data_IF_600344455643
#
_entry.id   IF_600344455643
#
_cell.length_a   1.000
_cell.length_b   1.000
_cell.length_c   1.000
_cell.angle_alpha   90.00
_cell.angle_beta   90.00
_cell.angle_gamma   90.00
#
_symmetry.space_group_name_H-M   'P 1'
#
loop_
_entity.id
_entity.type
_entity.pdbx_description
1 polymer ?
#
# COMPACT_ATOMS: atom_id res chain seq x y z
N UNK A 1 -42.65 -40.20 -40.34
CA UNK A 1 -41.91 -41.17 -40.99
C UNK A 1 -40.75 -41.01 -39.59
N UNK A 2 -40.94 -42.52 -38.23
CA UNK A 2 -40.17 -42.52 -37.05
C UNK A 2 -39.48 -43.60 -37.10
N UNK A 3 -37.64 -42.90 -37.26
CA UNK A 3 -37.10 -43.98 -36.90
C UNK A 3 -36.28 -44.11 -35.77
N UNK A 4 -36.47 -45.00 -34.85
CA UNK A 4 -36.51 -45.32 -33.72
C UNK A 4 -35.14 -45.19 -32.78
N UNK A 5 -34.85 -44.62 -31.79
CA UNK A 5 -33.94 -44.65 -30.73
C UNK A 5 -33.28 -46.20 -30.48
N UNK A 6 -33.85 -47.30 -30.86
CA UNK A 6 -33.21 -48.57 -30.76
C UNK A 6 -32.06 -48.74 -32.26
N UNK A 7 -32.10 -48.04 -32.92
CA UNK A 7 -31.01 -48.27 -34.22
C UNK A 7 -29.90 -47.96 -33.87
N UNK A 8 -29.91 -46.55 -32.80
CA UNK A 8 -28.81 -45.47 -32.67
C UNK A 8 -28.18 -46.68 -31.22
N UNK A 9 -28.47 -47.35 -30.62
CA UNK A 9 -28.41 -47.93 -29.40
C UNK A 9 -27.60 -49.14 -30.20
N UNK A 10 -28.39 -49.96 -30.80
CA UNK A 10 -27.88 -51.53 -31.94
C UNK A 10 -26.39 -51.27 -32.60
N UNK A 11 -26.23 -49.62 -33.24
CA UNK A 11 -24.97 -49.34 -33.62
C UNK A 11 -23.80 -49.17 -32.25
N UNK A 12 -24.29 -48.82 -31.34
CA UNK A 12 -22.89 -48.56 -30.21
C UNK A 12 -22.52 -50.45 -29.53
N UNK A 13 -23.38 -50.81 -29.82
CA UNK A 13 -23.18 -52.64 -29.08
C UNK A 13 -22.62 -52.91 -30.22
N UNK A 14 -22.90 -53.03 -31.31
CA UNK A 14 -22.15 -54.18 -32.36
C UNK A 14 -20.49 -53.10 -32.21
N UNK A 15 -20.16 -52.25 -32.38
CA UNK A 15 -18.76 -51.64 -32.77
C UNK A 15 -18.23 -51.94 -30.91
N UNK A 16 -18.55 -51.86 -29.79
CA UNK A 16 -18.09 -52.37 -28.45
C UNK A 16 -17.55 -54.15 -28.92
N UNK A 17 -18.02 -54.47 -29.34
CA UNK A 17 -18.24 -56.35 -29.40
C UNK A 17 -16.34 -56.47 -30.42
N UNK A 18 -16.28 -55.38 -31.31
CA UNK A 18 -15.48 -54.96 -32.17
C UNK A 18 -14.36 -54.63 -31.42
N UNK A 19 -14.32 -53.89 -30.98
CA UNK A 19 -13.21 -53.24 -30.09
C UNK A 19 -12.62 -54.42 -29.02
N UNK A 20 -13.68 -55.23 -28.39
CA UNK A 20 -13.24 -56.48 -27.43
C UNK A 20 -12.48 -57.85 -28.26
N UNK A 21 -13.02 -57.78 -29.21
CA UNK A 21 -12.08 -58.81 -30.72
C UNK A 21 -10.55 -58.94 -30.42
N UNK A 22 -10.29 -57.29 -30.81
CA UNK A 22 -9.00 -57.10 -30.94
C UNK A 22 -8.11 -57.14 -29.91
N UNK A 23 -8.39 -56.72 -28.59
CA UNK A 23 -7.67 -56.71 -27.82
C UNK A 23 -7.81 -58.32 -27.24
N UNK A 24 -8.12 -59.09 -27.40
CA UNK A 24 -7.62 -60.69 -26.80
C UNK A 24 -6.98 -61.16 -27.79
N UNK A 25 -5.52 -60.63 -28.56
CA UNK A 25 -4.77 -60.93 -29.24
C UNK A 25 -3.21 -61.15 -28.54
N UNK A 26 -3.22 -59.71 -27.83
CA UNK A 26 -1.76 -59.43 -26.91
C UNK A 26 -1.82 -60.34 -25.68
N UNK A 27 -1.90 -61.34 -25.28
CA UNK A 27 -1.34 -61.65 -23.88
C UNK A 27 0.04 -61.10 -23.20
N UNK A 28 0.23 -60.40 -22.64
CA UNK A 28 0.81 -60.45 -21.44
C UNK A 28 0.43 -59.99 -20.35
N UNK A 29 0.76 -60.17 -19.07
CA UNK A 29 0.43 -60.47 -17.59
C UNK A 29 0.75 -59.62 -16.80
N UNK A 30 -0.03 -59.39 -15.87
CA UNK A 30 0.51 -58.71 -14.46
C UNK A 30 -0.33 -57.51 -14.07
N UNK A 31 -0.84 -57.17 -13.40
CA UNK A 31 -1.09 -56.90 -11.95
C UNK A 31 -2.46 -56.08 -11.61
N UNK A 32 -2.88 -56.92 -10.64
CA UNK A 32 -3.71 -56.10 -10.27
C UNK A 32 -3.34 -54.67 -9.00
N UNK A 33 -3.61 -53.44 -10.22
CA UNK A 33 -3.50 -51.80 -9.30
C UNK A 33 -4.89 -51.69 -9.28
N UNK A 34 -5.54 -52.12 -7.90
CA UNK A 34 -6.55 -51.08 -7.77
C UNK A 34 -6.42 -49.52 -8.14
N UNK A 35 -7.54 -49.25 -9.27
CA UNK A 35 -7.71 -47.84 -9.56
C UNK A 35 -8.54 -47.39 -8.37
N UNK A 36 -6.94 -46.04 -7.35
CA UNK A 36 -7.45 -45.43 -7.15
C UNK A 36 -8.27 -44.35 -8.35
N UNK A 37 -9.70 -44.50 -7.87
CA UNK A 37 -10.42 -42.95 -8.49
C UNK A 37 -9.64 -41.78 -7.72
N UNK A 38 -8.63 -41.20 -8.38
CA UNK A 38 -8.22 -40.35 -8.26
C UNK A 38 -9.30 -38.84 -8.29
N UNK A 39 -10.04 -38.64 -7.58
CA UNK A 39 -10.73 -37.24 -7.35
C UNK A 39 -10.45 -36.56 -8.20
N UNK A 40 -9.81 -36.00 -9.01
CA UNK A 40 -9.88 -34.59 -9.79
C UNK A 40 -10.42 -33.69 -9.84
N UNK A 41 -11.72 -33.27 -9.65
CA UNK A 41 -12.49 -32.26 -9.20
C UNK A 41 -12.27 -32.09 -7.72
N UNK A 42 -11.67 -31.59 -6.83
CA UNK A 42 -11.36 -30.82 -5.99
C UNK A 42 -12.53 -29.61 -6.29
N UNK A 43 -13.36 -29.42 -5.97
CA UNK A 43 -14.60 -28.30 -5.92
C UNK A 43 -13.85 -27.66 -4.67
N UNK A 44 -13.39 -26.26 -4.79
CA UNK A 44 -12.68 -25.84 -3.55
C UNK A 44 -13.38 -25.71 -2.56
N UNK A 45 -13.28 -26.40 -1.59
CA UNK A 45 -14.18 -26.76 -0.23
C UNK A 45 -15.17 -25.43 -0.10
N UNK A 46 -16.19 -25.58 0.34
CA UNK A 46 -17.08 -24.44 0.27
C UNK A 46 -16.81 -23.52 2.04
N UNK A 47 -16.63 -21.91 1.55
CA UNK A 47 -15.90 -21.54 3.17
C UNK A 47 -16.80 -21.87 4.23
N UNK A 48 -16.10 -21.76 5.20
CA UNK A 48 -16.77 -21.85 6.47
C UNK A 48 -17.98 -20.97 6.42
N UNK A 49 -18.77 -21.65 7.35
CA UNK A 49 -19.92 -20.46 7.95
C UNK A 49 -19.17 -19.98 9.32
N UNK A 50 -18.47 -19.64 9.05
CA UNK A 50 -17.59 -18.82 10.07
C UNK A 50 -16.63 -17.41 9.28
N UNK A 51 -16.83 -16.44 10.35
CA UNK A 51 -16.30 -15.03 9.72
C UNK A 51 -14.83 -15.48 8.87
N UNK A 52 -14.51 -14.03 7.87
CA UNK A 52 -13.20 -14.68 7.66
C UNK A 52 -12.18 -13.70 8.18
N UNK A 53 -10.90 -13.60 8.40
CA UNK A 53 -9.82 -13.13 8.92
C UNK A 53 -9.23 -12.03 8.19
N UNK A 54 -9.64 -10.32 8.87
CA UNK A 54 -8.76 -9.38 7.96
C UNK A 54 -7.61 -9.20 8.51
N UNK A 55 -6.38 -8.67 7.61
CA UNK A 55 -5.40 -7.81 8.28
C UNK A 55 -5.31 -6.19 7.73
N UNK A 56 -4.86 -5.38 8.20
CA UNK A 56 -4.77 -3.87 8.03
C UNK A 56 -3.55 -3.61 8.53
N UNK A 57 -2.55 -3.57 7.10
CA UNK A 57 -1.21 -2.96 7.77
C UNK A 57 -1.27 -1.31 6.98
N UNK A 58 0.00 -0.85 8.04
CA UNK A 58 0.53 0.40 7.35
C UNK A 58 2.07 0.28 7.54
N UNK A 59 2.75 1.44 6.33
CA UNK A 59 4.42 1.10 6.12
C UNK A 59 5.18 1.78 7.32
N UNK A 60 4.11 2.96 7.60
CA UNK A 60 4.58 4.39 8.52
C UNK A 60 3.73 4.04 9.54
N UNK A 61 4.24 4.51 11.32
CA UNK A 61 2.95 4.89 12.23
C UNK A 61 3.41 6.56 12.46
N UNK A 62 4.04 7.37 12.01
CA UNK A 62 4.09 7.96 11.86
C UNK A 62 4.63 9.11 10.93
N UNK A 63 4.82 10.23 10.40
CA UNK A 63 4.92 10.73 9.05
C UNK A 63 4.88 12.30 9.19
N UNK A 64 5.38 13.22 8.44
CA UNK A 64 5.73 14.77 8.36
C UNK A 64 4.05 15.05 7.55
N UNK A 65 3.44 16.01 7.87
CA UNK A 65 2.31 16.71 6.83
C UNK A 65 3.12 16.45 5.39
N UNK A 66 1.90 16.11 4.67
CA UNK A 66 2.10 15.76 3.24
C UNK A 66 3.12 14.90 2.62
N UNK A 67 3.53 13.74 3.38
CA UNK A 67 4.09 12.74 3.38
C UNK A 67 3.17 11.31 3.27
N UNK A 68 3.03 10.51 2.55
CA UNK A 68 2.22 9.41 1.64
C UNK A 68 2.85 8.25 2.75
N UNK A 69 1.79 7.49 2.77
CA UNK A 69 1.76 6.24 3.59
C UNK A 69 1.24 5.03 2.75
N UNK A 70 1.82 4.14 2.67
CA UNK A 70 1.34 3.06 2.01
C UNK A 70 0.33 2.07 3.29
N UNK A 71 -0.69 1.72 2.30
CA UNK A 71 -2.26 0.91 3.59
C UNK A 71 -2.70 -0.17 2.71
N UNK A 72 -2.17 -1.32 3.23
CA UNK A 72 -2.72 -2.27 2.58
C UNK A 72 -3.70 -3.13 3.35
N UNK A 73 -4.87 -3.96 2.91
CA UNK A 73 -5.79 -4.60 3.33
C UNK A 73 -5.70 -6.30 2.96
N UNK A 74 -5.29 -7.22 3.77
CA UNK A 74 -5.95 -8.42 2.93
C UNK A 74 -6.57 -9.38 3.57
N UNK A 75 -6.76 -10.39 3.11
CA UNK A 75 -8.06 -11.19 3.71
C UNK A 75 -8.02 -12.14 3.76
N UNK A 76 -8.65 -13.46 4.58
CA UNK A 76 -8.28 -14.36 4.84
C UNK A 76 -9.86 -15.56 4.89
N UNK A 77 -10.61 -16.34 3.87
CA UNK A 77 -11.50 -17.35 4.66
C UNK A 77 -10.94 -18.13 5.41
N UNK A 78 -12.09 -18.72 6.13
CA UNK A 78 -11.93 -19.67 7.27
C UNK A 78 -12.68 -20.60 6.40
N UNK A 79 -11.78 -22.21 7.19
CA UNK A 79 -12.46 -23.43 6.63
C UNK A 79 -12.88 -24.13 7.78
N UNK A 80 -14.56 -24.79 7.43
CA UNK A 80 -14.21 -25.86 8.51
C UNK A 80 -13.20 -26.58 9.19
N UNK A 81 -13.03 -27.15 10.26
CA UNK A 81 -12.34 -28.04 10.75
C UNK A 81 -12.40 -29.66 10.26
N UNK A 82 -13.16 -30.19 9.74
CA UNK A 82 -13.44 -31.27 9.47
C UNK A 82 -12.64 -32.03 8.46
N UNK A 83 -11.41 -31.59 7.67
CA UNK A 83 -10.84 -31.92 6.47
C UNK A 83 -9.66 -32.07 7.18
N UNK A 84 -8.51 -33.03 6.54
CA UNK A 84 -7.05 -32.63 7.18
C UNK A 84 -6.26 -31.39 6.89
N UNK A 85 -7.06 -30.75 6.27
CA UNK A 85 -6.49 -29.21 6.22
C UNK A 85 -7.24 -27.96 6.80
N UNK A 86 -7.27 -28.27 8.03
CA UNK A 86 -8.00 -27.29 8.90
C UNK A 86 -7.27 -25.94 8.82
N UNK A 87 -6.45 -25.53 8.52
CA UNK A 87 -5.79 -24.26 8.32
C UNK A 87 -5.67 -23.83 6.84
N UNK A 88 -6.19 -24.66 5.51
CA UNK A 88 -6.48 -24.05 4.37
C UNK A 88 -6.76 -22.15 4.54
N UNK A 89 -5.46 -21.49 4.57
CA UNK A 89 -6.07 -20.04 4.57
C UNK A 89 -6.04 -19.98 3.32
N UNK A 90 -7.19 -19.19 2.51
CA UNK A 90 -7.23 -18.58 1.15
C UNK A 90 -8.06 -17.29 0.83
N UNK A 91 -7.35 -16.28 -0.05
CA UNK A 91 -8.07 -15.05 -0.12
C UNK A 91 -9.24 -15.29 -1.24
N UNK A 92 -8.85 -16.84 -1.93
CA UNK A 92 -10.49 -17.10 -3.23
C UNK A 92 -11.63 -16.67 -2.65
N UNK A 93 -11.94 -17.15 -1.52
CA UNK A 93 -13.71 -16.87 -1.23
C UNK A 93 -13.35 -15.31 -0.84
N UNK A 94 -12.82 -14.39 -0.28
CA UNK A 94 -12.90 -12.92 -0.40
C UNK A 94 -13.38 -12.47 -1.89
N UNK A 95 -14.96 -11.40 -1.32
CA UNK A 95 -15.50 -10.89 -2.85
C UNK A 95 -15.26 -9.24 -2.05
N UNK A 96 -15.57 -9.15 -0.82
CA UNK A 96 -14.71 -7.81 -1.06
C UNK A 96 -13.91 -7.21 0.66
N UNK A 97 -13.15 -5.85 0.14
CA UNK A 97 -12.61 -5.67 0.67
C UNK A 97 -12.80 -4.20 1.13
N UNK A 98 -13.20 -3.57 2.23
CA UNK A 98 -13.50 -2.37 3.10
C UNK A 98 -12.55 -1.75 3.54
N UNK A 99 -12.26 -0.23 3.23
CA UNK A 99 -10.68 0.70 4.39
C UNK A 99 -12.11 2.21 4.00
N UNK A 100 -12.10 2.59 5.62
CA UNK A 100 -12.64 3.61 5.69
C UNK A 100 -11.28 4.21 6.27
N UNK A 101 -11.28 5.85 5.95
CA UNK A 101 -10.33 6.83 6.09
C UNK A 101 -10.66 7.84 6.87
N UNK A 102 -9.74 8.60 8.42
CA UNK A 102 -10.75 9.43 8.64
C UNK A 102 -9.14 10.07 8.78
N UNK A 103 -8.77 11.22 7.82
CA UNK A 103 -7.52 11.84 7.64
C UNK A 103 -6.93 12.91 8.72
N UNK A 104 -7.86 13.38 9.47
CA UNK A 104 -8.60 14.90 10.24
C UNK A 104 -7.93 14.10 11.66
N UNK A 105 -8.84 12.90 11.68
CA UNK A 105 -9.03 12.66 13.75
C UNK A 105 -10.42 12.93 13.59
N UNK A 106 -10.88 13.81 13.12
CA UNK A 106 -12.29 14.26 13.68
C UNK A 106 -13.43 13.40 13.90
N UNK A 107 -13.02 12.17 13.78
CA UNK A 107 -14.28 10.94 14.13
C UNK A 107 -15.15 10.79 12.43
N UNK A 108 -15.38 11.52 11.42
CA UNK A 108 -15.86 11.34 10.64
C UNK A 108 -14.84 10.49 9.21
N UNK A 109 -15.90 9.79 8.28
CA UNK A 109 -14.86 8.97 7.52
C UNK A 109 -15.07 10.01 6.18
N UNK A 110 -13.71 10.40 5.94
CA UNK A 110 -13.08 11.06 4.57
C UNK A 110 -12.92 10.34 3.47
N UNK A 111 -13.11 9.34 3.66
CA UNK A 111 -12.69 8.52 2.34
C UNK A 111 -13.01 6.68 2.45
N UNK A 112 -13.81 6.19 1.63
CA UNK A 112 -14.63 5.14 2.09
C UNK A 112 -14.02 4.23 0.78
N UNK A 113 -13.04 3.19 0.98
CA UNK A 113 -13.04 2.37 -0.54
C UNK A 113 -13.00 0.47 0.03
N UNK A 114 -14.22 0.27 -1.27
CA UNK A 114 -14.65 -0.75 -1.46
C UNK A 114 -14.00 -1.72 -2.64
N UNK A 115 -13.72 -3.04 -2.67
CA UNK A 115 -13.40 -3.48 -3.76
C UNK A 115 -13.17 -5.48 -3.84
N UNK A 116 -13.07 -5.96 -4.99
CA UNK A 116 -13.37 -7.27 -5.01
C UNK A 116 -11.68 -7.94 -4.73
N UNK A 117 -10.32 -6.70 -4.81
CA UNK A 117 -8.96 -7.26 -4.51
C UNK A 117 -8.84 -7.07 -3.57
N UNK A 118 -7.35 -7.32 -2.99
CA UNK A 118 -6.63 -6.75 -1.96
C UNK A 118 -6.63 -5.39 -1.91
N UNK A 119 -6.78 -4.29 -1.15
CA UNK A 119 -6.02 -3.12 -1.16
C UNK A 119 -4.72 -3.30 -1.03
N UNK A 120 -4.23 -2.16 -1.73
CA UNK A 120 -2.49 -1.81 -1.87
C UNK A 120 -2.59 -0.17 -2.47
N UNK A 121 -2.63 0.64 -1.23
CA UNK A 121 -2.40 2.21 -1.83
C UNK A 121 -1.86 3.00 -0.84
N UNK A 122 -1.63 4.33 -2.01
CA UNK A 122 -0.73 5.36 -1.25
C UNK A 122 -1.53 6.41 -0.91
N UNK A 123 -1.56 6.91 0.14
CA UNK A 123 -2.84 7.96 0.69
C UNK A 123 -1.25 9.44 0.95
N UNK A 124 -1.35 10.59 1.01
CA UNK A 124 -1.12 11.44 1.21
C UNK A 124 -1.96 12.01 2.56
N UNK A 125 -0.75 12.57 3.60
CA UNK A 125 -1.43 12.94 5.15
C UNK A 125 -1.10 14.45 5.33
N UNK A 126 -2.47 15.20 4.83
CA UNK A 126 -2.29 16.87 5.14
C UNK A 126 -2.92 17.30 5.94
N UNK A 127 -3.40 17.10 6.96
CA UNK A 127 -3.82 17.27 8.60
C UNK A 127 -3.15 16.61 9.50
N UNK A 128 -2.22 17.63 10.26
CA UNK A 128 -1.48 17.53 11.73
C UNK A 128 -2.65 17.34 12.41
N UNK A 129 -2.16 15.71 13.19
CA UNK A 129 -2.72 14.71 14.15
C UNK A 129 -3.23 13.59 14.16
N UNK A 130 -3.60 13.16 14.53
CA UNK A 130 -3.74 11.19 13.92
C UNK A 130 -4.96 10.89 13.03
N UNK A 131 -4.20 10.20 12.14
CA UNK A 131 -5.04 10.09 10.65
C UNK A 131 -5.44 7.67 11.27
N UNK A 132 -6.81 7.58 11.12
CA UNK A 132 -7.00 6.25 11.44
C UNK A 132 -7.69 5.53 10.43
N UNK A 133 -7.64 4.57 10.41
CA UNK A 133 -7.69 3.93 9.19
C UNK A 133 -8.65 2.81 10.12
N UNK A 134 -9.51 2.10 9.04
CA UNK A 134 -10.44 0.99 9.77
C UNK A 134 -10.34 0.22 8.10
N UNK A 135 -10.81 -1.25 8.24
CA UNK A 135 -11.02 -1.99 7.38
C UNK A 135 -11.47 -3.32 7.57
N UNK A 136 -12.35 -4.02 6.87
CA UNK A 136 -12.86 -5.64 7.06
C UNK A 136 -12.97 -6.19 5.66
N UNK A 137 -13.29 -7.64 5.88
CA UNK A 137 -12.98 -8.02 4.66
C UNK A 137 -15.09 -8.95 4.45
N UNK A 138 -15.28 -9.02 3.12
CA UNK A 138 -16.57 -9.85 3.32
C UNK A 138 -16.10 -10.95 2.57
N UNK A 139 -16.72 -12.43 3.12
CA UNK A 139 -16.48 -13.99 1.90
C UNK A 139 -17.99 -13.83 1.32
N UNK A 140 -17.82 -14.71 0.31
CA UNK A 140 -18.33 -15.28 -0.44
C UNK A 140 -20.29 -15.99 0.01
N UNK A 141 -20.19 -15.81 1.06
CA UNK A 141 -21.56 -16.14 1.78
C UNK A 141 -22.04 -14.94 2.47
N UNK A 142 -21.40 -13.95 2.62
CA UNK A 142 -21.67 -12.58 3.04
C UNK A 142 -21.18 -12.05 4.77
N UNK A 143 -20.23 -13.33 5.28
CA UNK A 143 -20.18 -12.77 6.77
C UNK A 143 -18.59 -11.49 6.27
N UNK A 144 -18.82 -10.95 7.47
CA UNK A 144 -18.11 -9.94 7.53
C UNK A 144 -16.92 -10.01 8.77
N UNK A 145 -15.20 -10.46 8.73
CA UNK A 145 -14.28 -10.13 9.50
C UNK A 145 -14.79 -9.22 10.89
N UNK A 146 -13.69 -9.17 11.67
CA UNK A 146 -14.23 -8.23 13.18
C UNK A 146 -13.35 -7.06 12.27
N UNK A 147 -13.56 -5.62 12.58
CA UNK A 147 -13.63 -4.31 12.48
C UNK A 147 -11.66 -4.43 12.66
N UNK A 148 -10.93 -3.75 12.15
CA UNK A 148 -9.08 -3.89 12.40
C UNK A 148 -8.72 -1.93 12.38
N UNK A 149 -8.37 -1.31 13.30
CA UNK A 149 -8.28 -0.10 12.89
C UNK A 149 -6.74 0.44 13.32
N UNK A 150 -6.15 1.16 13.07
CA UNK A 150 -4.66 1.45 13.25
C UNK A 150 -4.85 3.07 13.09
N UNK A 151 -3.92 3.34 13.77
CA UNK A 151 -3.54 5.27 13.57
C UNK A 151 -2.14 5.50 13.16
N UNK A 152 -1.73 6.58 11.95
CA UNK A 152 -1.01 7.18 12.02
C UNK A 152 -0.86 8.55 12.78
N UNK A 153 0.25 9.52 13.53
CA UNK A 153 0.55 10.27 13.55
C UNK A 153 1.34 11.13 12.43
N UNK A 154 0.29 12.23 12.32
CA UNK A 154 1.00 13.00 11.15
C UNK A 154 1.87 14.50 12.13
N UNK A 155 2.78 14.92 12.01
CA UNK A 155 3.70 15.89 12.47
C UNK A 155 3.59 16.78 11.51
N UNK A 156 3.51 18.03 12.06
CA UNK A 156 3.98 19.56 11.78
C UNK A 156 5.47 19.60 10.81
N UNK A 157 5.40 19.89 9.48
CA UNK A 157 6.47 19.89 8.79
C UNK A 157 6.73 20.99 8.92
N UNK A 158 7.63 21.39 9.98
CA UNK A 158 8.19 22.89 10.34
C UNK A 158 9.57 22.62 9.81
N UNK A 159 9.63 23.32 8.17
CA UNK A 159 11.09 23.74 7.73
C UNK A 159 11.50 24.55 8.51
N UNK A 160 12.22 24.94 9.46
CA UNK A 160 12.40 25.58 10.55
C UNK A 160 13.60 26.58 10.11
N UNK A 161 14.48 25.71 9.13
CA UNK A 161 15.77 26.53 9.00
C UNK A 161 16.07 27.77 8.33
N UNK A 162 15.22 29.07 8.99
CA UNK A 162 15.92 30.11 8.49
C UNK A 162 16.86 30.42 8.72
N UNK A 163 17.90 30.58 7.68
CA UNK A 163 19.42 30.74 7.88
C UNK A 163 19.82 32.59 8.17
N UNK A 164 20.69 32.68 9.14
CA UNK A 164 21.01 33.82 9.52
C UNK A 164 21.75 34.29 7.95
N UNK A 165 21.51 35.63 7.80
CA UNK A 165 22.19 36.21 6.42
C UNK A 165 24.06 36.77 7.24
N UNK A 166 24.63 35.99 6.56
CA UNK A 166 26.09 36.69 6.73
C UNK A 166 26.65 38.09 6.03
N UNK A 167 26.60 38.65 6.62
CA UNK A 167 27.19 40.63 5.77
C UNK A 167 28.73 40.19 5.96
N UNK A 168 28.96 40.95 4.47
CA UNK A 168 30.67 40.85 3.97
C UNK A 168 30.49 42.01 4.03
N UNK A 169 31.63 42.57 4.43
CA UNK A 169 32.43 44.00 4.13
C UNK A 169 33.22 44.04 3.58
N UNK A 170 33.70 45.14 2.66
CA UNK A 170 34.81 45.64 1.79
C UNK A 170 35.35 46.82 1.43
N UNK A 171 36.86 46.87 1.35
CA UNK A 171 37.08 48.35 1.44
C UNK A 171 38.30 48.21 0.43
N UNK A 172 37.80 49.36 -0.71
CA UNK A 172 39.30 49.61 -1.20
C UNK A 172 40.63 49.76 -0.66
N UNK A 173 40.80 50.64 0.90
CA UNK A 173 41.42 50.75 1.54
C UNK A 173 41.43 50.51 2.30
N UNK A 174 42.58 50.01 3.78
CA UNK A 174 42.90 50.12 4.85
C UNK A 174 43.30 50.66 5.82
N UNK A 175 43.61 51.81 5.32
CA UNK A 175 44.36 53.31 5.80
C UNK A 175 44.42 54.57 4.73
N UNK A 176 44.34 55.37 5.67
CA UNK A 176 43.73 56.63 4.64
C UNK A 176 44.33 57.71 5.66
N UNK A 177 45.15 58.63 4.51
CA UNK A 177 45.78 59.54 5.33
C UNK A 177 44.75 61.01 4.97
N UNK A 178 44.66 61.89 5.84
CA UNK A 178 44.01 62.95 6.02
C UNK A 178 43.49 63.54 4.81
N UNK A 179 42.76 63.72 4.29
CA UNK A 179 41.93 64.16 3.34
C UNK A 179 41.48 62.74 1.71
N UNK A 180 41.49 62.12 1.92
CA UNK A 180 41.62 60.77 1.09
C UNK A 180 40.34 60.15 1.78
N UNK A 181 39.51 59.47 0.51
CA UNK A 181 38.68 58.76 0.51
C UNK A 181 39.03 57.43 0.32
N UNK A 182 37.82 56.63 0.57
CA UNK A 182 37.89 55.13 0.40
C UNK A 182 36.59 54.84 0.04
N UNK A 183 36.16 53.82 -0.79
CA UNK A 183 34.82 53.52 -0.73
C UNK A 183 34.59 52.21 -0.22
N UNK A 184 33.50 51.87 0.54
CA UNK A 184 33.13 50.49 1.41
C UNK A 184 31.93 50.19 0.73
N UNK A 185 32.06 48.66 0.23
CA UNK A 185 31.06 47.95 -0.29
C UNK A 185 30.59 46.91 0.74
N UNK A 186 29.44 46.59 1.12
CA UNK A 186 28.44 46.01 1.60
C UNK A 186 28.03 44.66 0.68
N UNK A 187 27.96 43.43 1.27
CA UNK A 187 27.41 42.53 0.37
C UNK A 187 27.17 41.42 1.46
N UNK A 188 26.11 40.53 0.79
CA UNK A 188 25.24 39.51 2.20
C UNK A 188 24.71 37.82 1.39
N UNK A 189 24.94 37.26 2.21
CA UNK A 189 24.65 35.73 1.43
C UNK A 189 24.16 35.24 2.75
N UNK A 190 22.55 34.67 2.49
CA UNK A 190 21.95 34.05 3.19
C UNK A 190 21.71 32.43 2.48
N UNK A 191 21.97 31.76 3.70
CA UNK A 191 21.65 30.26 3.29
C UNK A 191 20.26 29.73 2.50
N UNK A 192 18.97 30.70 2.73
CA UNK A 192 18.03 30.55 2.53
C UNK A 192 17.76 31.59 0.95
N UNK A 193 18.60 32.36 0.42
CA UNK A 193 18.88 32.81 -0.81
C UNK A 193 18.85 34.53 -0.51
N UNK A 194 19.80 35.24 -1.29
CA UNK A 194 20.43 36.11 -1.60
C UNK A 194 19.09 37.38 -1.66
N UNK A 195 17.86 36.61 -1.85
CA UNK A 195 16.88 37.68 -2.10
C UNK A 195 16.11 37.89 -0.83
N UNK A 196 16.58 37.29 0.18
CA UNK A 196 15.84 37.28 1.59
C UNK A 196 16.37 38.20 2.42
N UNK A 197 17.23 38.82 1.92
CA UNK A 197 17.88 40.35 2.51
C UNK A 197 17.46 41.20 2.39
N UNK A 198 16.79 41.71 3.34
CA UNK A 198 15.89 42.70 3.45
C UNK A 198 16.43 44.62 3.22
N UNK A 199 17.57 44.26 3.94
CA UNK A 199 18.11 45.65 4.06
C UNK A 199 19.79 45.61 4.17
N UNK A 200 20.59 46.29 4.28
CA UNK A 200 22.18 46.19 4.12
C UNK A 200 22.32 47.54 5.16
N UNK A 201 22.93 47.52 6.23
CA UNK A 201 23.65 48.91 7.04
C UNK A 201 25.10 48.62 7.25
N UNK A 202 25.75 50.08 7.20
CA UNK A 202 27.36 50.25 7.41
C UNK A 202 26.97 51.28 8.35
N UNK A 203 27.25 50.98 9.43
CA UNK A 203 27.81 51.53 10.56
C UNK A 203 29.24 52.15 10.99
N UNK A 204 30.10 53.20 10.79
CA UNK A 204 31.42 53.83 11.16
C UNK A 204 31.58 54.46 11.97
N UNK A 205 32.64 54.20 13.08
CA UNK A 205 33.44 54.86 14.03
C UNK A 205 33.92 55.49 13.24
N UNK A 206 34.34 57.17 13.47
CA UNK A 206 34.74 58.00 12.66
C UNK A 206 35.96 58.22 13.67
N UNK A 207 36.18 58.50 15.04
CA UNK A 207 36.80 58.59 16.04
C UNK A 207 37.80 57.57 16.77
N UNK A 208 37.18 56.31 16.40
CA UNK A 208 37.87 55.22 16.97
C UNK A 208 37.68 55.14 18.42
N UNK A 209 36.62 55.45 18.99
CA UNK A 209 36.11 55.82 20.17
C UNK A 209 35.38 54.14 20.57
N UNK A 210 34.84 53.90 19.96
CA UNK A 210 34.05 52.47 19.92
C UNK A 210 32.41 52.57 20.06
N UNK A 211 32.42 53.43 19.56
CA UNK A 211 30.53 54.13 19.12
C UNK A 211 30.72 54.56 17.90
N UNK A 212 28.98 54.11 17.48
CA UNK A 212 28.53 54.19 15.83
C UNK A 212 28.18 55.87 15.82
N UNK A 213 29.18 56.71 15.18
CA UNK A 213 28.25 58.15 14.89
C UNK A 213 27.16 58.09 13.49
#
# INVERSE_FOLDING_TARGET
MTKTLQDFVSNIKENSKNIKRNLRRFGLALAASAMIVSCQDCTPFPPSDLPPEATLTVDKTSVNKGESVNVKVNGTAKSLKNLKDANAKSDKFIVSYHLDADYDGNGTVDETIEQETPIDIYRQLDYVGKAKFSAMTTDNKGLTSDVKSLEVIVNENINNSNNKPIANLSSDKTSLIKGENANLGISGTDGDGVEDIKEYEIKIDYDGNGTVD
#
